data_IF_535631478317
#
_entry.id   IF_535631478317
#
_cell.length_a   1.000
_cell.length_b   1.000
_cell.length_c   1.000
_cell.angle_alpha   90.00
_cell.angle_beta   90.00
_cell.angle_gamma   90.00
#
_symmetry.space_group_name_H-M   'P 1'
#
loop_
_entity.id
_entity.type
_entity.pdbx_description
1 polymer ?
#
# COMPACT_ATOMS: atom_id res chain seq x y z
N UNK A 1 -17.71 -5.09 17.59
CA UNK A 1 -17.15 -4.21 16.54
C UNK A 1 -17.15 -5.74 15.59
N UNK A 2 -17.45 -5.82 14.03
CA UNK A 2 -17.44 -6.60 13.58
C UNK A 2 -16.12 -6.62 13.25
N UNK A 3 -15.13 -8.37 12.86
CA UNK A 3 -14.18 -7.96 12.38
C UNK A 3 -13.64 -7.93 10.85
N UNK A 4 -12.83 -6.99 10.77
CA UNK A 4 -11.81 -6.81 9.43
C UNK A 4 -11.24 -7.98 9.15
N UNK A 5 -11.71 -8.96 8.06
CA UNK A 5 -11.41 -10.06 7.36
C UNK A 5 -9.67 -10.16 7.13
N UNK A 6 -8.90 -9.47 8.46
CA UNK A 6 -7.54 -9.65 7.78
C UNK A 6 -6.84 -9.65 9.31
N UNK A 7 -7.48 -9.33 10.65
CA UNK A 7 -7.13 -9.68 12.21
C UNK A 7 -6.61 -10.78 12.35
N UNK A 8 -5.51 -11.04 12.83
CA UNK A 8 -4.88 -12.47 13.51
C UNK A 8 -5.82 -13.05 14.71
N UNK A 9 -5.52 -13.94 15.17
CA UNK A 9 -6.48 -14.75 16.26
C UNK A 9 -5.66 -14.11 17.81
N UNK A 10 -4.46 -13.79 17.46
CA UNK A 10 -4.12 -12.84 18.60
C UNK A 10 -5.20 -11.30 19.01
N UNK A 11 -5.06 -10.94 18.03
CA UNK A 11 -6.30 -9.80 17.97
C UNK A 11 -7.55 -9.95 19.32
N UNK A 12 -7.52 -11.35 19.26
CA UNK A 12 -8.49 -11.62 20.77
C UNK A 12 -8.64 -11.84 21.63
N UNK A 13 -7.13 -12.16 21.87
CA UNK A 13 -6.72 -12.11 23.22
C UNK A 13 -6.23 -10.61 23.79
N UNK A 14 -7.01 -10.11 24.99
CA UNK A 14 -6.39 -8.68 25.58
C UNK A 14 -5.23 -8.99 26.10
N UNK A 15 -4.84 -9.54 26.57
CA UNK A 15 -3.35 -9.64 27.33
C UNK A 15 -2.35 -9.17 26.58
N UNK A 16 -2.44 -10.16 25.43
CA UNK A 16 -1.46 -10.24 24.26
C UNK A 16 -1.48 -8.93 23.88
N UNK A 17 -2.88 -8.56 23.23
CA UNK A 17 -2.66 -7.06 22.79
C UNK A 17 -2.61 -6.00 23.70
N UNK A 18 -2.75 -5.88 25.02
CA UNK A 18 -2.42 -4.52 25.82
C UNK A 18 -1.02 -4.60 25.64
N UNK A 19 0.26 -5.69 25.85
CA UNK A 19 1.58 -5.58 25.08
C UNK A 19 1.55 -4.76 23.84
N UNK A 20 0.66 -5.20 22.56
CA UNK A 20 1.39 -4.85 21.71
C UNK A 20 0.73 -3.23 21.34
N UNK A 21 -0.50 -2.99 22.25
CA UNK A 21 -0.72 -1.24 22.35
C UNK A 21 -0.04 -0.63 22.88
N UNK A 22 0.58 -0.91 24.21
CA UNK A 22 1.81 -0.11 24.87
C UNK A 22 2.51 0.64 24.02
N UNK A 23 3.54 1.69 24.48
CA UNK A 23 4.16 2.31 23.98
C UNK A 23 5.57 1.31 23.85
N UNK A 24 6.18 1.75 22.64
CA UNK A 24 7.24 0.76 22.28
C UNK A 24 8.94 1.32 23.31
N UNK A 25 9.41 0.51 23.74
CA UNK A 25 10.88 1.54 24.33
C UNK A 25 11.79 1.48 23.45
N UNK A 26 12.86 1.94 23.77
CA UNK A 26 13.71 2.27 22.81
C UNK A 26 14.80 0.89 22.31
N UNK A 27 15.08 0.63 21.14
CA UNK A 27 15.75 -0.31 20.94
C UNK A 27 16.71 -1.04 21.55
N UNK A 28 17.42 -0.04 21.91
CA UNK A 28 18.54 -0.15 23.30
C UNK A 28 18.59 -0.65 24.45
N UNK A 29 17.10 -0.16 25.22
CA UNK A 29 16.43 -0.34 26.28
C UNK A 29 15.44 -1.95 26.24
N UNK A 30 15.38 -2.23 25.12
CA UNK A 30 14.42 -3.83 24.83
C UNK A 30 14.23 -4.50 23.49
N UNK A 31 15.47 -4.91 23.14
CA UNK A 31 15.54 -4.85 21.82
C UNK A 31 14.56 -6.20 21.07
N UNK A 32 14.29 -6.84 21.83
CA UNK A 32 13.10 -8.23 21.91
C UNK A 32 11.76 -7.52 21.81
N UNK A 33 10.96 -6.74 22.83
CA UNK A 33 10.03 -6.07 22.76
C UNK A 33 9.81 -4.91 21.48
N UNK A 34 10.78 -4.23 20.80
CA UNK A 34 11.20 -3.46 19.94
C UNK A 34 10.40 -4.23 18.75
N UNK A 35 11.44 -5.33 18.29
CA UNK A 35 11.42 -6.24 17.13
C UNK A 35 9.88 -6.58 16.91
N UNK A 36 9.39 -7.06 18.08
CA UNK A 36 8.19 -8.17 18.07
C UNK A 36 7.18 -6.91 17.72
N UNK A 37 6.98 -5.69 18.00
CA UNK A 37 6.32 -4.73 17.50
C UNK A 37 6.21 -4.42 16.84
N UNK A 38 7.33 -4.08 15.94
CA UNK A 38 7.22 -3.40 14.96
C UNK A 38 7.73 -4.28 13.49
N UNK A 39 7.60 -5.22 13.81
CA UNK A 39 7.32 -7.35 13.17
C UNK A 39 5.44 -7.12 13.18
N UNK A 40 5.38 -7.41 14.46
CA UNK A 40 3.60 -7.66 14.42
C UNK A 40 2.79 -6.63 13.68
N UNK A 41 3.18 -4.88 13.71
CA UNK A 41 2.38 -3.97 13.43
C UNK A 41 3.06 -3.83 11.85
N UNK A 42 4.09 -4.07 11.23
CA UNK A 42 4.10 -3.85 9.78
C UNK A 42 3.72 -4.93 9.18
N UNK A 43 3.94 -5.90 9.95
CA UNK A 43 2.76 -7.34 8.94
C UNK A 43 1.30 -6.65 8.98
N UNK A 44 1.03 -6.24 10.13
CA UNK A 44 -0.75 -5.79 10.64
C UNK A 44 -0.81 -4.87 9.42
N UNK A 45 0.41 -4.21 9.12
CA UNK A 45 -0.07 -2.65 7.32
C UNK A 45 -0.44 -3.19 6.66
N UNK A 46 0.64 -4.28 6.29
CA UNK A 46 0.64 -4.93 5.10
C UNK A 46 -0.81 -5.70 4.65
N UNK A 47 -0.96 -6.62 5.52
CA UNK A 47 -2.54 -7.19 5.91
C UNK A 47 -3.55 -6.40 5.36
N UNK A 48 -3.37 -5.09 6.22
CA UNK A 48 -4.88 -4.15 6.26
C UNK A 48 -4.29 -3.47 4.19
N UNK A 49 -3.39 -3.11 4.07
CA UNK A 49 -3.39 -2.31 2.93
C UNK A 49 -3.89 -3.70 1.46
N UNK A 50 -3.47 -4.55 1.70
CA UNK A 50 -3.51 -5.85 0.81
C UNK A 50 -5.23 -6.07 1.00
N UNK A 51 -5.93 -6.43 1.78
CA UNK A 51 -7.08 -6.37 2.52
C UNK A 51 -8.15 -5.56 1.67
N UNK A 52 -7.94 -4.34 1.95
CA UNK A 52 -8.31 -3.07 1.49
C UNK A 52 -8.32 -2.85 0.30
N UNK A 53 -6.99 -3.29 -0.49
CA UNK A 53 -6.90 -2.88 -1.83
C UNK A 53 -6.45 -1.47 -1.87
N UNK A 54 -5.99 -0.87 -0.90
CA UNK A 54 -5.06 0.43 -0.76
C UNK A 54 -3.99 0.08 -0.62
N UNK A 55 -2.83 0.39 -1.03
CA UNK A 55 -1.46 0.47 -1.17
C UNK A 55 -1.19 1.74 -0.10
N UNK A 56 -2.10 2.99 -0.13
CA UNK A 56 -1.63 4.18 0.44
C UNK A 56 -2.28 4.51 1.54
N UNK A 57 -1.33 5.00 2.73
CA UNK A 57 -2.26 4.97 3.87
C UNK A 57 -1.41 6.41 4.62
N UNK A 58 -1.57 6.93 5.85
CA UNK A 58 -1.01 8.11 6.81
C UNK A 58 -1.38 7.03 8.32
N UNK A 59 -0.58 8.02 9.03
CA UNK A 59 -0.49 7.57 10.57
C UNK A 59 -2.23 7.69 10.86
N UNK A 60 -3.27 8.32 10.55
CA UNK A 60 -4.74 8.70 11.02
C UNK A 60 -5.68 7.64 10.03
N UNK A 61 -5.09 7.27 9.20
CA UNK A 61 -5.27 5.96 8.31
C UNK A 61 -5.46 4.63 9.36
N UNK A 62 -3.81 4.62 9.58
CA UNK A 62 -3.80 3.59 10.87
C UNK A 62 -4.65 3.75 11.86
N UNK A 63 -4.76 4.75 12.89
CA UNK A 63 -4.75 4.91 14.21
C UNK A 63 -6.35 4.50 13.84
N UNK A 64 -7.47 5.32 13.01
CA UNK A 64 -8.71 4.30 12.69
C UNK A 64 -8.68 2.87 12.22
N UNK A 65 -7.69 2.18 11.51
CA UNK A 65 -7.74 0.90 11.30
C UNK A 65 -7.32 0.12 12.23
N UNK A 66 -6.59 0.05 13.33
CA UNK A 66 -6.15 -0.64 13.98
C UNK A 66 -6.66 -0.08 15.80
N UNK A 67 -7.71 0.94 15.68
CA UNK A 67 -8.14 1.27 16.80
C UNK A 67 -8.92 0.21 17.77
N UNK A 68 -8.75 -0.95 18.73
CA UNK A 68 -9.37 -1.57 19.50
C UNK A 68 -10.07 -0.93 20.70
N UNK A 69 -11.43 -0.62 20.61
CA UNK A 69 -12.13 -0.06 21.87
C UNK A 69 -11.62 1.57 21.47
N UNK A 70 -11.27 2.17 23.21
CA UNK A 70 -10.73 3.23 23.27
C UNK A 70 -9.34 3.17 23.23
N UNK A 71 -8.55 1.92 22.40
CA UNK A 71 -7.12 2.11 22.49
C UNK A 71 -6.20 1.87 21.15
N UNK A 72 -5.35 2.57 21.06
CA UNK A 72 -4.58 2.75 19.46
C UNK A 72 -2.90 2.45 19.68
N UNK A 73 -2.80 1.87 19.27
CA UNK A 73 -1.53 1.35 18.77
C UNK A 73 -0.52 2.50 18.98
N UNK A 74 0.52 2.68 20.10
CA UNK A 74 1.41 3.58 20.24
C UNK A 74 2.56 3.73 20.01
N UNK A 75 2.63 2.58 18.97
CA UNK A 75 3.85 2.43 18.26
C UNK A 75 3.56 2.48 17.09
N UNK A 76 2.53 2.77 16.46
CA UNK A 76 2.66 3.44 14.93
C UNK A 76 3.47 3.99 13.99
N UNK A 77 3.72 5.72 14.85
CA UNK A 77 4.64 6.48 14.20
C UNK A 77 6.05 5.54 14.52
N UNK A 78 6.74 5.15 15.20
CA UNK A 78 7.68 4.05 14.64
C UNK A 78 7.72 3.29 13.78
N UNK A 79 6.97 2.26 13.86
CA UNK A 79 6.76 1.23 12.97
C UNK A 79 6.81 1.92 11.70
N UNK A 80 6.05 3.10 11.29
CA UNK A 80 6.29 4.07 9.71
C UNK A 80 7.20 4.44 9.37
N UNK A 81 8.13 4.88 10.36
CA UNK A 81 9.65 5.26 10.02
C UNK A 81 10.05 3.83 10.12
N UNK A 82 10.36 3.08 10.72
CA UNK A 82 11.35 1.87 10.36
C UNK A 82 10.05 1.11 9.25
N UNK A 83 9.58 1.43 8.68
CA UNK A 83 8.94 0.77 7.46
C UNK A 83 9.88 1.71 6.13
N UNK A 84 9.50 3.11 6.62
CA UNK A 84 10.10 4.11 5.54
C UNK A 84 11.92 3.36 5.48
N UNK A 85 12.63 3.65 6.86
CA UNK A 85 13.91 3.37 6.50
C UNK A 85 14.15 2.06 5.95
N UNK A 86 13.53 0.97 6.22
CA UNK A 86 13.49 -0.36 5.55
C UNK A 86 13.59 -0.44 4.12
N UNK A 87 12.60 0.56 3.73
CA UNK A 87 12.10 0.75 2.51
C UNK A 87 13.50 2.34 1.59
N UNK A 88 14.24 2.66 2.21
CA UNK A 88 14.68 3.90 2.11
C UNK A 88 16.53 3.06 1.55
N UNK A 89 16.44 1.60 1.58
CA UNK A 89 17.65 1.01 0.93
C UNK A 89 17.43 0.07 -0.18
N UNK A 90 15.98 0.02 -0.08
CA UNK A 90 15.46 -0.77 -1.80
C UNK A 90 14.98 0.41 -2.52
N UNK A 91 14.52 1.64 -2.75
CA UNK A 91 13.40 2.07 -3.46
C UNK A 91 14.01 3.63 -3.40
N UNK A 92 15.69 3.83 -4.26
CA UNK A 92 15.54 5.51 -4.61
C UNK A 92 15.22 5.77 -5.82
N UNK A 93 14.19 4.61 -6.65
CA UNK A 93 13.51 5.56 -7.38
C UNK A 93 11.97 5.37 -7.38
N UNK A 94 11.36 4.90 -6.31
CA UNK A 94 9.94 5.17 -5.55
C UNK A 94 9.82 6.11 -4.46
N UNK A 95 10.89 6.73 -4.05
CA UNK A 95 10.66 7.44 -3.13
C UNK A 95 10.55 9.11 -4.03
N UNK A 96 11.79 8.89 -4.69
CA UNK A 96 12.37 10.25 -5.61
C UNK A 96 11.12 10.66 -6.95
N UNK A 97 11.30 9.65 -7.44
CA UNK A 97 10.36 9.48 -8.85
C UNK A 97 8.97 9.39 -8.70
N UNK A 98 8.41 8.68 -7.86
CA UNK A 98 7.11 8.37 -7.38
C UNK A 98 6.77 10.20 -7.01
N UNK A 99 6.84 10.69 -6.12
CA UNK A 99 6.92 12.00 -5.57
C UNK A 99 6.63 13.04 -6.94
N UNK A 100 7.95 12.63 -7.43
CA UNK A 100 8.23 13.55 -8.36
C UNK A 100 7.15 13.65 -9.45
N UNK A 101 6.69 12.28 -9.91
CA UNK A 101 6.18 11.59 -11.23
C UNK A 101 4.52 12.25 -10.74
N UNK A 102 4.28 11.17 -9.48
CA UNK A 102 2.88 11.77 -8.99
C UNK A 102 2.58 13.26 -8.47
N UNK A 103 3.54 14.07 -8.08
CA UNK A 103 3.41 15.68 -8.38
C UNK A 103 3.49 16.16 -9.41
N UNK A 104 3.70 15.75 -10.44
CA UNK A 104 3.68 16.06 -11.79
C UNK A 104 2.35 16.19 -12.57
N UNK A 105 1.79 14.43 -12.26
CA UNK A 105 0.91 13.89 -13.17
C UNK A 105 -0.72 14.39 -12.30
N UNK A 106 -0.70 14.45 -11.24
CA UNK A 106 -1.64 14.69 -10.09
C UNK A 106 -1.96 16.18 -9.70
N UNK A 107 -1.57 16.98 -10.00
CA UNK A 107 -1.24 18.23 -8.69
C UNK A 107 -1.48 17.90 -7.55
N UNK A 108 -0.14 19.14 -7.19
CA UNK A 108 -0.02 18.89 -6.21
C UNK A 108 -1.13 19.15 -4.72
N UNK A 109 -1.72 18.02 -4.77
CA UNK A 109 -3.26 18.03 -3.77
C UNK A 109 -2.69 18.51 -2.13
N UNK A 110 -2.36 19.80 -1.77
CA UNK A 110 -2.10 20.13 -0.56
C UNK A 110 -2.93 19.56 0.31
N UNK A 111 -2.40 18.43 0.85
CA UNK A 111 -3.11 18.11 2.25
C UNK A 111 -1.47 17.54 2.86
N UNK A 112 -1.56 18.28 4.24
CA UNK A 112 -0.30 18.50 4.97
C UNK A 112 -0.07 17.45 5.55
N UNK A 113 -0.27 16.29 5.32
CA UNK A 113 -0.28 15.05 5.72
C UNK A 113 0.86 14.02 5.52
N UNK A 114 1.94 13.24 5.83
CA UNK A 114 2.38 12.81 4.89
C UNK A 114 1.88 11.17 4.90
N UNK A 115 1.47 10.94 3.35
CA UNK A 115 1.34 9.66 2.68
C UNK A 115 2.46 8.59 2.77
N UNK A 116 1.84 7.20 2.75
CA UNK A 116 2.85 5.95 2.96
C UNK A 116 2.56 5.44 1.83
N UNK A 117 3.31 4.49 0.84
CA UNK A 117 2.91 3.64 0.31
C UNK A 117 3.40 2.35 0.63
N UNK A 118 2.61 1.16 0.67
CA UNK A 118 3.31 -0.36 0.71
C UNK A 118 3.63 -0.69 -0.62
N UNK A 119 4.53 -0.76 -1.37
CA UNK A 119 5.15 -1.22 -2.43
C UNK A 119 4.92 -2.60 -2.62
N UNK A 120 5.29 -3.86 -1.64
CA UNK A 120 4.27 -5.31 -2.42
C UNK A 120 2.95 -5.36 -2.39
N UNK A 121 1.95 -4.32 -1.91
CA UNK A 121 1.33 -4.03 -2.08
C UNK A 121 0.53 -3.99 -3.48
N UNK A 122 1.36 -2.92 -4.49
CA UNK A 122 1.01 -2.43 -5.45
C UNK A 122 1.74 -3.52 -6.75
N UNK A 123 3.00 -4.00 -5.77
CA UNK A 123 3.74 -5.58 -6.81
C UNK A 123 2.33 -6.29 -6.79
N UNK A 124 1.66 -6.75 -6.41
CA UNK A 124 0.47 -8.06 -6.64
C UNK A 124 -0.98 -7.30 -7.01
N UNK A 125 -0.70 -5.89 -7.07
CA UNK A 125 -2.15 -5.20 -7.55
C UNK A 125 -1.74 -5.39 -9.06
N UNK A 126 -0.32 -4.78 -9.62
CA UNK A 126 0.12 -4.56 -10.84
C UNK A 126 0.56 -5.61 -11.57
N UNK A 127 0.98 -6.77 -10.82
CA UNK A 127 0.48 -7.93 -11.53
C UNK A 127 -1.15 -8.64 -11.92
N UNK A 128 -2.00 -8.41 -11.52
CA UNK A 128 -3.20 -8.80 -11.35
C UNK A 128 -4.12 -7.84 -12.34
N UNK A 129 -3.37 -6.90 -12.64
CA UNK A 129 -4.16 -5.56 -13.54
C UNK A 129 -2.78 -6.17 -14.94
N UNK A 130 -1.92 -6.66 -14.60
CA UNK A 130 -1.59 -6.71 -15.94
C UNK A 130 -2.33 -8.39 -16.63
N UNK A 131 -2.48 -9.59 -15.51
CA UNK A 131 -2.92 -10.58 -16.05
C UNK A 131 -4.93 -10.39 -16.57
N UNK A 132 -5.30 -9.89 -15.95
CA UNK A 132 -6.24 -8.84 -16.47
C UNK A 132 -6.19 -8.20 -17.91
N UNK A 133 -5.44 -7.39 -18.11
CA UNK A 133 -5.27 -6.75 -19.18
C UNK A 133 -4.87 -7.87 -20.31
N UNK A 134 -4.05 -8.79 -19.96
CA UNK A 134 -3.41 -9.77 -21.16
C UNK A 134 -4.95 -10.99 -21.56
N UNK A 135 -5.69 -11.15 -20.39
CA UNK A 135 -6.79 -11.44 -20.74
C UNK A 135 -8.01 -10.88 -21.73
N UNK A 136 -7.95 -9.78 -21.33
CA UNK A 136 -9.16 -9.20 -22.13
C UNK A 136 -8.69 -9.01 -23.36
N UNK A 137 -7.25 -8.95 -23.39
CA UNK A 137 -6.92 -7.74 -24.76
C UNK A 137 -6.05 -8.38 -25.62
N UNK A 138 -5.66 -9.63 -24.97
CA UNK A 138 -5.00 -10.16 -26.13
C UNK A 138 -5.24 -11.37 -26.44
N UNK A 139 -6.33 -11.24 -27.89
CA UNK A 139 -7.08 -12.40 -28.64
C UNK A 139 -5.95 -13.33 -29.10
N UNK A 140 -5.06 -12.78 -29.50
CA UNK A 140 -3.88 -13.71 -30.28
C UNK A 140 -2.46 -13.12 -29.63
N UNK A 141 -1.79 -14.48 -29.51
CA UNK A 141 -0.45 -14.49 -28.69
C UNK A 141 0.32 -13.48 -29.28
N UNK A 142 0.35 -12.73 -30.03
CA UNK A 142 1.31 -11.44 -30.25
C UNK A 142 1.20 -10.71 -30.82
N UNK A 143 -0.20 -10.24 -30.88
CA UNK A 143 -0.54 -8.65 -30.91
C UNK A 143 -1.52 -7.85 -29.45
N UNK A 144 -0.52 -7.07 -28.76
CA UNK A 144 -1.66 -5.88 -28.02
C UNK A 144 -1.99 -5.36 -28.77
N UNK A 145 -3.04 -4.53 -28.54
CA UNK A 145 -4.09 -3.60 -29.06
C UNK A 145 -2.80 -2.60 -28.90
N UNK A 146 -2.56 -1.33 -29.96
CA UNK A 146 -2.12 -0.26 -30.19
C UNK A 146 -2.57 0.88 -28.88
N UNK A 147 -3.44 0.91 -28.88
CA UNK A 147 -4.19 1.97 -27.77
C UNK A 147 -5.82 1.19 -26.88
N UNK A 148 -5.01 1.47 -25.81
CA UNK A 148 -6.63 1.54 -24.56
C UNK A 148 -6.54 2.44 -23.43
N UNK A 149 -7.82 3.15 -23.87
CA UNK A 149 -8.21 4.46 -22.73
C UNK A 149 -8.38 4.09 -21.85
N UNK A 150 -7.47 5.08 -20.33
CA UNK A 150 -6.71 5.11 -19.40
C UNK A 150 -8.25 4.88 -18.17
N UNK A 151 -9.16 5.38 -18.82
CA UNK A 151 -10.51 6.10 -18.10
C UNK A 151 -11.55 4.75 -18.49
N UNK A 152 -11.37 4.12 -19.33
CA UNK A 152 -12.12 2.55 -20.18
C UNK A 152 -11.42 1.75 -19.09
N UNK A 153 -10.24 1.82 -19.18
CA UNK A 153 -9.60 0.28 -18.45
C UNK A 153 -9.78 0.56 -17.02
N UNK A 154 -9.40 1.55 -16.84
CA UNK A 154 -10.11 1.95 -15.01
C UNK A 154 -11.63 1.59 -14.86
N UNK A 155 -12.45 1.80 -15.72
CA UNK A 155 -13.78 1.36 -15.66
C UNK A 155 -14.00 -0.14 -15.55
N UNK A 156 -12.93 -0.93 -16.12
CA UNK A 156 -13.46 -2.25 -16.21
C UNK A 156 -12.65 -3.06 -15.20
N UNK A 157 -11.38 -2.74 -14.42
CA UNK A 157 -10.83 -3.10 -13.23
C UNK A 157 -10.86 -2.53 -12.29
N UNK A 158 -11.75 -1.37 -12.15
CA UNK A 158 -12.16 -0.86 -11.01
C UNK A 158 -12.41 -1.21 -10.08
N UNK A 159 -13.09 -2.78 -10.18
CA UNK A 159 -13.21 -3.49 -8.48
C UNK A 159 -11.57 -4.28 -8.36
N UNK A 160 -10.73 -4.02 -8.83
CA UNK A 160 -9.70 -4.56 -8.23
C UNK A 160 -8.47 -3.81 -7.16
N UNK A 161 -9.42 -2.60 -7.11
CA UNK A 161 -8.69 -1.38 -6.33
C UNK A 161 -9.95 -0.56 -5.47
N UNK A 162 -8.87 -0.07 -4.22
CA UNK A 162 -9.94 0.87 -3.55
C UNK A 162 -10.14 1.73 -3.68
N UNK A 163 -9.83 2.32 -4.96
CA UNK A 163 -9.73 4.14 -5.43
C UNK A 163 -8.98 4.01 -6.75
N UNK A 164 -9.37 5.85 -7.06
CA UNK A 164 -8.69 5.61 -8.35
C UNK A 164 -6.92 5.71 -8.37
N UNK A 165 -6.49 6.39 -7.04
CA UNK A 165 -5.26 6.59 -6.75
C UNK A 165 -4.74 5.24 -6.60
N UNK A 166 -4.82 4.01 -5.74
CA UNK A 166 -5.07 2.91 -5.84
C UNK A 166 -4.05 2.24 -7.36
N UNK A 167 -5.05 2.33 -8.30
CA UNK A 167 -5.10 2.11 -9.62
C UNK A 167 -4.00 2.93 -10.38
N UNK A 168 -3.98 4.50 -9.88
CA UNK A 168 -2.82 5.16 -10.76
C UNK A 168 -1.26 4.36 -10.53
N UNK A 169 -1.28 4.33 -8.83
CA UNK A 169 0.48 3.61 -8.61
C UNK A 169 0.34 2.29 -9.46
N UNK A 170 -0.31 1.59 -9.25
CA UNK A 170 -0.16 0.43 -10.40
C UNK A 170 0.45 0.64 -11.74
N UNK A 171 -0.72 1.40 -11.96
CA UNK A 171 -0.14 1.68 -13.62
C UNK A 171 0.99 2.46 -13.90
N UNK A 172 1.67 3.56 -13.17
CA UNK A 172 2.75 4.20 -12.83
C UNK A 172 4.08 2.96 -12.68
N UNK A 173 3.33 1.55 -11.71
CA UNK A 173 4.56 -0.06 -11.90
C UNK A 173 4.34 -0.01 -13.06
N UNK A 174 3.26 -0.37 -14.25
CA UNK A 174 3.57 -1.59 -15.03
C UNK A 174 4.37 -0.64 -16.19
N UNK A 175 4.12 1.21 -15.96
CA UNK A 175 4.88 1.71 -17.36
C UNK A 175 6.27 1.29 -16.85
N UNK A 176 6.83 1.71 -15.38
CA UNK A 176 8.03 1.65 -15.17
C UNK A 176 8.66 0.36 -15.39
N UNK A 177 7.95 -1.11 -15.23
CA UNK A 177 8.70 -2.40 -15.76
C UNK A 177 8.69 -1.99 -16.95
N UNK A 178 7.93 -1.39 -17.69
CA UNK A 178 8.05 -1.67 -19.01
C UNK A 178 6.55 -2.85 -19.83
N UNK A 179 6.11 -3.13 -18.85
CA UNK A 179 4.86 -3.88 -19.42
C UNK A 179 3.81 -2.98 -20.01
N UNK A 180 3.78 -1.68 -19.68
CA UNK A 180 2.65 -0.99 -20.37
C UNK A 180 3.37 0.40 -20.92
N UNK A 181 3.27 0.68 -22.48
CA UNK A 181 3.35 1.85 -23.00
C UNK A 181 3.10 3.46 -22.44
N UNK A 182 3.44 3.91 -22.01
CA UNK A 182 3.01 5.16 -21.76
C UNK A 182 2.08 5.84 -22.56
N UNK A 183 2.08 5.95 -23.78
CA UNK A 183 1.21 5.94 -24.68
C UNK A 183 -0.54 5.65 -25.02
N UNK A 184 -0.41 4.19 -24.11
CA UNK A 184 -1.71 3.49 -24.55
C UNK A 184 -2.82 4.55 -23.62
N UNK A 185 -2.56 5.28 -22.29
CA UNK A 185 -3.49 5.96 -21.11
C UNK A 185 -3.35 7.25 -21.39
N UNK A 186 -2.88 8.15 -21.88
CA UNK A 186 -3.12 9.51 -22.17
C UNK A 186 -4.12 10.41 -23.45
N UNK A 187 -4.68 9.40 -23.58
CA UNK A 187 -5.63 9.77 -24.64
C UNK A 187 -6.89 10.29 -24.20
#
# INVERSE_FOLDING_TARGET
MVSKGFFPSIWANDDEMTGLMSMIKSREVNPNDYERKIDFWSDMVAKSCSFERNPVFNIDTLKRRFRRDDQIPSSLDVVVMSMDDYNGRSQNWFQRGYKAVVGSIWGASGDSQMDYVHLPTIHEQAERVLEFFRREYAVDDDILPEIVDSAEFYRECKSMFANKRAYDLCLAELVHRGEVCHFLFWC
#
